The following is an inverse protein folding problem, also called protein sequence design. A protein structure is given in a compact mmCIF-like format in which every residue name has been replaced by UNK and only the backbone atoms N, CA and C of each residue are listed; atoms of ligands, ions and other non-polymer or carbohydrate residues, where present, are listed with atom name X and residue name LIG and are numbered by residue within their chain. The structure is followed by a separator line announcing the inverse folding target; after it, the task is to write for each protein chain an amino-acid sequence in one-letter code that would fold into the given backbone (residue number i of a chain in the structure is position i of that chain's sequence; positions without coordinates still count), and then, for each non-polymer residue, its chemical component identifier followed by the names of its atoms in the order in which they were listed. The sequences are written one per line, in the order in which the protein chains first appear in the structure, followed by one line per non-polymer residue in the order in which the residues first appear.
data_IF_630543299115
#
_entry.id   IF_630543299115
#
_cell.length_a   1.000
_cell.length_b   1.000
_cell.length_c   1.000
_cell.angle_alpha   90.00
_cell.angle_beta   90.00
_cell.angle_gamma   90.00
#
_symmetry.space_group_name_H-M   'P 1'
#
loop_
_entity.id
_entity.type
_entity.pdbx_description
1 polymer ?
#
# COMPACT_ATOMS: atom_id res chain seq x y z
N UNK A 1 -24.69 61.07 -16.05
CA UNK A 1 -23.70 61.00 -14.31
C UNK A 1 -24.21 59.83 -13.79
N UNK A 2 -24.87 58.87 -13.94
CA UNK A 2 -24.91 57.56 -13.26
C UNK A 2 -24.60 55.70 -13.59
N UNK A 3 -23.46 56.25 -14.64
CA UNK A 3 -23.19 54.48 -14.68
C UNK A 3 -21.95 53.67 -13.98
N UNK A 4 -21.45 54.69 -13.22
CA UNK A 4 -20.44 54.37 -12.69
C UNK A 4 -20.17 53.66 -11.42
N UNK A 5 -21.25 54.39 -10.58
CA UNK A 5 -21.74 53.77 -9.28
C UNK A 5 -22.54 52.16 -8.99
N UNK A 6 -22.67 51.51 -10.02
CA UNK A 6 -23.28 50.44 -10.08
C UNK A 6 -22.00 49.53 -10.21
N UNK A 7 -21.51 49.74 -10.63
CA UNK A 7 -20.33 48.57 -11.20
C UNK A 7 -19.77 48.54 -9.93
N UNK A 8 -19.56 49.62 -9.00
CA UNK A 8 -18.63 49.05 -7.65
C UNK A 8 -19.28 48.20 -6.74
N UNK A 9 -20.90 48.39 -6.89
CA UNK A 9 -22.02 47.96 -5.78
C UNK A 9 -21.67 46.16 -6.46
N UNK A 10 -21.84 46.51 -7.68
CA UNK A 10 -22.03 44.94 -7.77
C UNK A 10 -20.24 44.08 -7.67
N UNK A 11 -19.36 44.54 -8.16
CA UNK A 11 -18.20 43.77 -7.53
C UNK A 11 -18.04 43.83 -6.46
N UNK A 12 -18.72 45.08 -5.10
CA UNK A 12 -18.02 44.28 -3.82
C UNK A 12 -19.23 43.31 -3.06
N UNK A 13 -20.49 43.47 -3.87
CA UNK A 13 -20.71 42.17 -3.59
C UNK A 13 -20.56 40.98 -4.09
N UNK A 14 -19.65 40.47 -5.25
CA UNK A 14 -18.97 39.91 -5.73
C UNK A 14 -17.75 38.96 -4.74
N UNK A 15 -17.31 40.21 -4.48
CA UNK A 15 -15.90 40.34 -3.56
C UNK A 15 -16.25 39.42 -2.13
N UNK A 16 -17.33 40.05 -1.66
CA UNK A 16 -17.70 40.06 -0.37
C UNK A 16 -18.43 38.39 -0.25
N UNK A 17 -19.13 37.82 -1.51
CA UNK A 17 -19.32 36.41 -1.94
C UNK A 17 -17.98 35.48 -2.14
N UNK A 18 -16.87 36.02 -2.37
CA UNK A 18 -15.65 35.34 -2.68
C UNK A 18 -14.79 34.73 -1.19
N UNK A 19 -14.82 36.06 -0.54
CA UNK A 19 -14.53 36.35 1.17
C UNK A 19 -15.21 35.46 1.94
N UNK A 20 -16.52 35.24 1.64
CA UNK A 20 -17.72 34.35 2.59
C UNK A 20 -17.38 33.10 2.23
N UNK A 21 -17.22 32.76 1.04
CA UNK A 21 -16.81 31.45 0.47
C UNK A 21 -15.52 30.91 0.70
N UNK A 22 -14.80 31.70 0.68
CA UNK A 22 -13.11 31.89 1.75
C UNK A 22 -13.60 31.18 3.03
N UNK A 23 -14.11 31.63 3.52
CA UNK A 23 -14.20 31.81 5.25
C UNK A 23 -15.01 30.68 5.51
N UNK A 24 -16.01 30.64 4.59
CA UNK A 24 -16.84 28.95 4.81
C UNK A 24 -15.66 28.05 4.92
N UNK A 25 -14.92 27.74 3.89
CA UNK A 25 -14.03 26.78 2.92
C UNK A 25 -12.81 26.09 4.38
N UNK A 26 -12.37 28.27 4.85
CA UNK A 26 -11.48 27.62 5.88
C UNK A 26 -12.50 26.98 6.93
N UNK A 27 -13.57 27.65 7.49
CA UNK A 27 -14.26 26.86 8.64
C UNK A 27 -14.61 25.46 8.00
N UNK A 28 -14.51 24.50 7.03
CA UNK A 28 -14.93 24.12 6.83
C UNK A 28 -13.91 23.00 6.79
N UNK A 29 -12.53 23.51 6.22
CA UNK A 29 -10.92 22.85 6.45
C UNK A 29 -10.81 22.96 7.72
N UNK A 30 -10.77 23.80 8.80
CA UNK A 30 -10.75 23.21 9.86
C UNK A 30 -11.45 22.67 11.10
N UNK A 31 -13.03 22.40 10.42
CA UNK A 31 -13.89 21.38 11.03
C UNK A 31 -13.46 20.12 10.54
N UNK A 32 -12.62 19.99 9.27
CA UNK A 32 -12.43 18.71 8.91
C UNK A 32 -10.80 18.18 9.30
N UNK A 33 -10.22 18.67 9.82
CA UNK A 33 -8.73 19.17 10.66
C UNK A 33 -8.87 18.40 11.74
N UNK A 34 -10.04 18.94 12.52
CA UNK A 34 -10.12 18.21 13.62
C UNK A 34 -10.55 17.10 13.95
N UNK A 35 -11.49 16.35 12.69
CA UNK A 35 -12.12 15.24 12.42
C UNK A 35 -10.82 14.62 12.12
N UNK A 36 -9.78 14.57 11.42
CA UNK A 36 -8.50 13.71 11.51
C UNK A 36 -7.94 13.65 12.35
N UNK A 37 -7.66 14.99 13.00
CA UNK A 37 -7.01 14.98 14.45
C UNK A 37 -6.86 14.32 15.80
N UNK A 38 -8.77 14.67 15.93
CA UNK A 38 -9.40 13.51 16.57
C UNK A 38 -9.05 11.67 16.11
N UNK A 39 -9.51 11.32 14.93
CA UNK A 39 -9.06 10.12 14.84
C UNK A 39 -8.19 9.39 14.82
N UNK A 40 -7.09 10.28 14.37
CA UNK A 40 -5.63 10.05 14.44
C UNK A 40 -5.19 9.74 15.89
N UNK A 41 -5.22 10.25 16.90
CA UNK A 41 -4.86 10.36 18.06
C UNK A 41 -5.97 9.41 18.68
N UNK A 42 -6.85 9.31 18.04
CA UNK A 42 -7.95 7.65 18.80
C UNK A 42 -7.03 6.43 18.20
N UNK A 43 -6.87 6.16 16.80
CA UNK A 43 -6.38 5.44 16.32
C UNK A 43 -5.14 4.90 15.76
N UNK A 44 -4.31 5.93 15.56
CA UNK A 44 -2.99 5.90 15.18
C UNK A 44 -2.20 5.10 15.88
N UNK A 45 -2.18 5.00 16.72
CA UNK A 45 -1.63 4.06 17.90
C UNK A 45 -2.04 2.34 17.46
N UNK A 46 -2.94 2.23 17.04
CA UNK A 46 -3.54 0.69 16.52
C UNK A 46 -3.71 0.34 15.25
N UNK A 47 -2.56 1.26 14.43
CA UNK A 47 -1.71 1.36 12.76
C UNK A 47 -3.34 1.56 12.15
N UNK A 48 -4.30 2.28 12.41
CA UNK A 48 -5.13 2.44 10.92
C UNK A 48 -4.56 4.38 10.98
N UNK A 49 -2.66 4.47 10.39
CA UNK A 49 -2.36 5.50 9.48
C UNK A 49 -2.77 5.69 7.97
N UNK A 50 -2.55 7.27 7.65
CA UNK A 50 -3.24 7.55 6.02
C UNK A 50 -1.62 6.40 5.35
N UNK A 51 -2.34 5.51 4.61
CA UNK A 51 -1.63 5.27 4.04
C UNK A 51 -1.30 5.56 2.34
N UNK A 52 -0.25 5.48 1.51
CA UNK A 52 -0.54 5.80 0.17
C UNK A 52 -1.50 5.67 -0.45
N UNK A 53 -2.44 6.34 -1.47
CA UNK A 53 -3.98 5.85 -2.36
C UNK A 53 -3.78 4.37 -3.21
N UNK A 54 -2.55 3.90 -3.84
CA UNK A 54 -2.01 2.69 -4.12
C UNK A 54 -2.31 1.52 -2.97
N UNK A 55 -1.79 2.03 -1.84
CA UNK A 55 -1.59 0.64 -0.86
C UNK A 55 -2.85 0.75 0.07
N UNK A 56 -3.48 1.75 -0.14
CA UNK A 56 -5.47 2.03 0.34
C UNK A 56 -6.03 0.83 -0.45
N UNK A 57 -6.17 1.05 -1.74
CA UNK A 57 -7.05 0.26 -2.92
C UNK A 57 -6.46 -1.01 -3.21
N UNK A 58 -5.46 -1.77 -3.26
CA UNK A 58 -5.18 -2.76 -2.79
C UNK A 58 -5.64 -3.92 -0.98
N UNK A 59 -5.53 -2.41 -0.20
CA UNK A 59 -5.92 -3.05 1.44
C UNK A 59 -7.43 -3.10 1.36
N UNK A 60 -8.27 -2.05 0.70
CA UNK A 60 -9.74 -2.40 0.37
C UNK A 60 -10.06 -3.56 -0.88
N UNK A 61 -9.00 -3.90 -1.79
CA UNK A 61 -9.69 -5.56 -2.63
C UNK A 61 -9.45 -6.39 -1.60
N UNK A 62 -8.73 -6.71 -0.62
CA UNK A 62 -8.27 -7.67 0.32
C UNK A 62 -9.45 -7.91 1.40
N UNK A 63 -10.32 -6.23 1.65
CA UNK A 63 -10.99 -6.83 2.56
C UNK A 63 -12.21 -7.13 2.11
N UNK A 64 -12.53 -7.35 1.05
CA UNK A 64 -13.86 -8.00 0.31
C UNK A 64 -13.84 -9.68 0.52
N UNK A 65 -12.64 -10.10 1.28
CA UNK A 65 -12.49 -11.66 1.20
C UNK A 65 -13.29 -12.23 2.76
N UNK A 66 -14.38 -13.11 2.22
CA UNK A 66 -14.99 -13.66 2.94
C UNK A 66 -15.09 -14.95 3.18
N UNK A 67 -13.73 -15.06 3.41
CA UNK A 67 -12.77 -15.92 4.25
C UNK A 67 -13.56 -17.82 4.08
N UNK A 68 -13.91 -17.87 2.86
CA UNK A 68 -14.07 -19.33 2.43
C UNK A 68 -13.02 -20.02 2.79
N UNK A 69 -11.61 -19.98 2.54
CA UNK A 69 -10.38 -20.85 2.54
C UNK A 69 -10.18 -21.57 1.21
N UNK A 70 -11.05 -21.43 0.26
CA UNK A 70 -9.85 -22.19 -1.08
C UNK A 70 -9.23 -22.02 -1.35
N UNK A 71 -8.76 -20.53 -1.37
CA UNK A 71 -7.00 -20.57 -1.27
C UNK A 71 -6.23 -20.88 -0.62
N UNK A 72 -7.10 -21.36 0.86
CA UNK A 72 -5.40 -22.07 1.02
C UNK A 72 -5.39 -23.66 1.06
N UNK A 73 -6.47 -23.82 0.95
CA UNK A 73 -6.57 -25.65 0.81
C UNK A 73 -5.52 -25.75 -0.35
N UNK A 74 -5.59 -25.09 -1.19
CA UNK A 74 -4.88 -24.51 -2.77
C UNK A 74 -3.07 -24.13 -2.48
N UNK A 75 -2.53 -23.56 -1.49
CA UNK A 75 -1.65 -23.22 -1.72
C UNK A 75 -0.94 -24.30 -1.33
N UNK A 76 0.41 -24.15 -2.37
CA UNK A 76 1.77 -24.78 -1.59
C UNK A 76 1.97 -24.86 -0.61
N UNK A 77 2.21 -23.78 -0.05
CA UNK A 77 3.07 -23.77 1.07
C UNK A 77 1.98 -24.37 2.44
N UNK A 78 0.99 -24.17 2.26
CA UNK A 78 -0.40 -25.27 3.26
C UNK A 78 0.13 -26.22 3.28
N UNK A 79 0.08 -27.00 1.85
CA UNK A 79 -0.07 -28.46 1.88
C UNK A 79 1.45 -29.01 1.78
N UNK A 80 2.28 -28.35 2.03
CA UNK A 80 3.79 -28.79 2.58
C UNK A 80 3.73 -28.36 3.93
N UNK A 81 2.67 -28.17 4.66
CA UNK A 81 3.24 -28.04 6.05
C UNK A 81 3.27 -26.43 6.67
N UNK A 82 3.03 -25.65 6.01
CA UNK A 82 3.21 -24.31 6.69
C UNK A 82 1.70 -23.91 6.98
N UNK A 83 2.46 -23.13 8.33
CA UNK A 83 1.56 -22.40 9.21
C UNK A 83 0.49 -21.35 9.14
N UNK A 84 1.06 -20.36 7.82
CA UNK A 84 -0.02 -19.57 7.05
C UNK A 84 0.12 -19.93 5.66
N UNK A 85 -1.09 -19.00 4.99
CA UNK A 85 -1.13 -19.04 3.58
C UNK A 85 -1.45 -17.94 3.28
N UNK A 86 -2.61 -17.87 1.65
CA UNK A 86 -3.20 -16.92 1.40
C UNK A 86 -3.91 -15.76 2.14
N UNK A 87 -5.03 -17.11 3.11
CA UNK A 87 -5.90 -16.37 3.87
C UNK A 87 -5.08 -15.46 5.09
N UNK A 88 -4.13 -15.60 5.62
CA UNK A 88 -3.15 -14.78 6.34
C UNK A 88 -2.94 -13.78 5.90
N UNK A 89 -2.57 -13.78 4.60
CA UNK A 89 -1.71 -12.58 4.16
C UNK A 89 -3.09 -11.81 4.12
N UNK A 90 -3.76 -11.75 3.23
CA UNK A 90 -5.61 -10.88 3.22
C UNK A 90 -5.98 -10.34 4.52
N UNK A 91 -5.61 -11.52 5.67
CA UNK A 91 -6.16 -10.82 6.98
C UNK A 91 -5.12 -9.51 7.38
N UNK A 92 -3.84 -10.13 7.39
CA UNK A 92 -2.56 -9.05 7.65
C UNK A 92 -2.52 -8.03 6.66
N UNK A 93 -2.64 -7.98 5.72
CA UNK A 93 -3.17 -6.52 4.53
C UNK A 93 -4.27 -5.84 5.20
N UNK A 94 -4.97 -6.07 5.71
CA UNK A 94 -5.86 -5.22 6.50
C UNK A 94 -5.61 -4.38 7.96
N UNK A 95 -4.72 -4.76 7.99
CA UNK A 95 -3.44 -4.37 9.27
C UNK A 95 -2.66 -3.92 8.97
N UNK A 96 -2.10 -2.85 8.14
CA UNK A 96 -0.88 -2.98 7.48
C UNK A 96 0.45 -2.74 8.72
N UNK A 97 0.03 -1.56 10.00
CA UNK A 97 0.61 -1.86 11.29
C UNK A 97 1.66 -3.14 12.02
N UNK A 98 1.02 -4.19 11.65
CA UNK A 98 1.31 -5.42 11.82
C UNK A 98 2.32 -6.03 10.71
N UNK A 99 2.38 -5.26 9.89
CA UNK A 99 3.07 -6.42 8.24
C UNK A 99 4.51 -6.94 8.79
N UNK A 100 5.28 -5.87 10.00
CA UNK A 100 6.52 -6.96 9.79
C UNK A 100 6.47 -7.91 11.06
N UNK A 101 5.60 -8.45 11.79
CA UNK A 101 5.08 -9.43 12.26
C UNK A 101 4.59 -10.86 11.11
N UNK A 102 4.30 -10.59 10.04
CA UNK A 102 4.17 -11.71 9.04
C UNK A 102 4.94 -11.14 7.97
N UNK A 103 5.82 -11.03 8.26
CA UNK A 103 7.07 -10.24 7.08
C UNK A 103 7.69 -12.04 6.76
N UNK A 104 7.73 -12.86 7.48
CA UNK A 104 8.22 -14.14 7.50
C UNK A 104 7.57 -15.23 6.19
N UNK A 105 6.15 -14.87 6.74
CA UNK A 105 4.83 -15.58 6.02
C UNK A 105 4.84 -15.02 4.88
N UNK A 106 4.73 -13.31 4.42
CA UNK A 106 4.69 -13.11 3.34
C UNK A 106 6.23 -13.56 2.53
N UNK A 107 7.22 -13.61 3.04
CA UNK A 107 8.26 -13.67 2.03
C UNK A 107 8.67 -15.11 1.85
N UNK A 108 7.71 -16.12 2.23
CA UNK A 108 7.47 -17.44 1.71
C UNK A 108 6.37 -17.43 0.93
N UNK A 109 5.54 -16.64 0.73
CA UNK A 109 4.73 -16.81 -0.51
C UNK A 109 5.58 -16.74 -2.04
N UNK A 110 4.97 -18.21 -2.11
CA UNK A 110 6.07 -18.23 -4.03
C UNK A 110 5.25 -17.25 -5.01
N UNK A 111 4.50 -16.47 -4.98
CA UNK A 111 3.49 -15.37 -6.15
C UNK A 111 3.03 -16.33 -6.94
N UNK A 112 2.22 -17.39 -6.22
CA UNK A 112 2.41 -18.68 -7.80
C UNK A 112 0.95 -18.65 -8.44
N UNK A 113 0.28 -17.52 -8.11
CA UNK A 113 -0.96 -16.68 -8.61
C UNK A 113 -2.30 -17.73 -8.14
N UNK A 114 -2.19 -19.31 -7.80
CA UNK A 114 -3.39 -20.19 -7.61
C UNK A 114 -4.53 -19.84 -6.64
N UNK A 115 -4.21 -19.47 -5.54
CA UNK A 115 -5.27 -18.50 -4.96
C UNK A 115 -6.12 -17.45 -5.24
N UNK A 116 -6.07 -16.70 -6.60
CA UNK A 116 -6.64 -15.66 -7.50
C UNK A 116 -7.67 -16.40 -8.12
N UNK A 117 -7.00 -17.69 -9.12
CA UNK A 117 -7.53 -18.95 -9.96
C UNK A 117 -8.90 -19.23 -9.34
N UNK A 118 -8.94 -19.35 -8.27
CA UNK A 118 -9.81 -20.33 -7.21
C UNK A 118 -10.66 -19.45 -6.62
N UNK A 119 -10.42 -18.04 -6.26
CA UNK A 119 -11.52 -17.03 -5.67
C UNK A 119 -12.56 -17.16 -5.98
N UNK A 120 -13.07 -16.88 -5.36
CA UNK A 120 -14.91 -16.64 -6.30
C UNK A 120 -15.53 -14.98 -6.41
N UNK A 121 -14.45 -13.96 -5.87
CA UNK A 121 -14.76 -13.39 -5.82
C UNK A 121 -13.39 -12.06 -6.90
N UNK A 122 -12.50 -13.64 -7.39
CA UNK A 122 -11.26 -13.03 -8.48
C UNK A 122 -10.07 -12.01 -7.36
N UNK A 123 -9.97 -12.17 -5.90
CA UNK A 123 -9.43 -11.32 -5.23
C UNK A 123 -7.70 -12.01 -4.89
N UNK A 124 -6.88 -11.34 -5.73
CA UNK A 124 -5.66 -11.44 -5.70
C UNK A 124 -4.52 -11.35 -4.39
N UNK A 125 -5.04 -12.66 -4.00
CA UNK A 125 -4.42 -13.08 -2.55
C UNK A 125 -2.79 -12.87 -2.26
N UNK A 126 -1.97 -12.78 -3.64
CA UNK A 126 -0.89 -12.94 -3.33
C UNK A 126 -0.26 -11.35 -3.89
N UNK A 127 -0.62 -10.31 -3.89
CA UNK A 127 -0.75 -8.55 -4.26
C UNK A 127 -0.27 -8.58 -2.34
N UNK A 128 -1.48 -9.23 -1.46
CA UNK A 128 -1.79 -8.74 -0.18
C UNK A 128 -0.31 -8.98 0.33
N UNK A 129 0.51 -10.50 -0.14
CA UNK A 129 2.03 -10.46 0.52
C UNK A 129 3.16 -9.72 -0.31
N UNK A 130 3.13 -9.53 -1.25
CA UNK A 130 3.93 -8.17 -2.21
C UNK A 130 4.15 -7.05 -1.18
N UNK A 131 2.29 -6.61 -0.83
CA UNK A 131 2.23 -6.03 0.10
C UNK A 131 2.75 -5.91 1.56
N UNK A 132 2.53 -6.60 2.15
CA UNK A 132 3.38 -6.67 3.31
C UNK A 132 5.21 -7.00 3.01
N UNK A 133 5.26 -7.26 2.18
CA UNK A 133 6.82 -7.52 1.89
C UNK A 133 7.37 -5.75 1.76
N UNK A 134 6.30 -5.12 1.30
CA UNK A 134 7.32 -3.83 0.80
C UNK A 134 6.92 -2.65 2.15
N UNK A 135 5.92 -3.19 3.24
CA UNK A 135 5.93 -2.75 4.24
C UNK A 135 6.95 -3.20 5.44
N UNK A 136 7.29 -4.48 4.78
CA UNK A 136 8.50 -5.19 5.80
C UNK A 136 9.70 -4.44 5.70
N UNK A 137 9.81 -4.25 4.33
CA UNK A 137 11.26 -3.15 4.09
C UNK A 137 11.06 -2.04 4.91
N UNK A 138 10.26 -1.35 4.56
CA UNK A 138 9.93 0.31 5.70
C UNK A 138 10.19 0.39 6.84
N UNK A 139 9.66 -1.12 7.45
CA UNK A 139 10.11 -1.45 8.89
C UNK A 139 11.31 -1.99 9.56
N UNK A 140 11.85 -1.96 8.18
CA UNK A 140 13.34 -2.81 8.40
C UNK A 140 13.15 -4.50 8.76
N UNK A 141 12.13 -4.97 8.56
CA UNK A 141 11.69 -6.52 9.07
C UNK A 141 11.80 -7.16 8.08
N UNK A 142 12.52 -6.36 6.96
CA UNK A 142 12.70 -8.00 5.43
C UNK A 142 13.78 -9.04 5.72
N UNK A 143 13.69 -9.93 5.64
CA UNK A 143 15.06 -10.95 5.48
C UNK A 143 16.24 -10.13 4.99
N UNK A 144 17.34 -10.27 5.76
CA UNK A 144 19.10 -9.71 5.27
C UNK A 144 19.10 -10.08 3.86
N UNK A 145 18.83 -11.38 3.55
CA UNK A 145 19.66 -11.67 2.16
C UNK A 145 18.64 -10.71 0.93
N UNK A 146 17.58 -10.10 1.21
CA UNK A 146 16.70 -9.55 0.24
C UNK A 146 16.78 -8.17 0.53
N UNK A 147 17.80 -7.41 1.24
CA UNK A 147 18.19 -6.08 1.50
C UNK A 147 19.57 -5.96 0.48
N UNK A 148 20.66 -7.30 0.97
CA UNK A 148 21.47 -7.58 0.30
C UNK A 148 21.85 -7.77 -1.07
N UNK A 149 20.70 -8.26 -1.45
CA UNK A 149 20.91 -9.15 -2.71
C UNK A 149 20.13 -7.22 -3.51
N UNK A 150 18.98 -6.87 -2.97
CA UNK A 150 18.70 -5.34 -3.08
C UNK A 150 20.28 -4.07 -3.70
N UNK A 151 21.60 -4.28 -2.39
CA UNK A 151 22.22 -3.03 -2.45
C UNK A 151 22.68 -4.05 -3.79
N UNK A 152 23.32 -5.03 -3.83
CA UNK A 152 24.38 -6.03 -5.25
C UNK A 152 23.26 -5.39 -6.30
N UNK A 153 22.14 -5.42 -6.79
CA UNK A 153 21.52 -5.44 -7.83
C UNK A 153 21.58 -3.40 -8.21
N UNK A 154 21.01 -2.69 -7.27
CA UNK A 154 21.38 -1.66 -7.25
C UNK A 154 23.14 -1.29 -7.57
N UNK A 155 24.42 -1.87 -7.73
CA UNK A 155 25.45 -1.06 -7.70
C UNK A 155 25.61 -2.47 -8.95
N UNK A 156 25.63 -3.44 -9.10
CA UNK A 156 26.01 -4.04 -10.21
C UNK A 156 25.10 -3.84 -11.69
N UNK A 157 23.31 -3.17 -11.50
CA UNK A 157 22.18 -3.15 -12.55
C UNK A 157 22.16 -4.41 -12.53
N UNK A 158 22.46 -6.01 -12.00
CA UNK A 158 22.19 -7.07 -12.54
C UNK A 158 21.77 -7.72 -11.14
N UNK A 159 20.34 -8.46 -11.25
CA UNK A 159 20.24 -9.50 -10.15
C UNK A 159 20.87 -10.49 -9.49
N UNK A 160 22.07 -11.15 -10.52
CA UNK A 160 22.70 -11.95 -10.60
C UNK A 160 24.18 -11.88 -10.56
N UNK A 161 25.15 -12.07 -10.07
CA UNK A 161 26.94 -10.99 -10.08
C UNK A 161 27.02 -12.26 -11.34
N UNK A 162 27.92 -11.68 -11.82
CA UNK A 162 28.87 -12.39 -13.11
C UNK A 162 30.02 -13.16 -12.21
N UNK A 163 29.77 -14.80 -12.57
CA UNK A 163 31.17 -15.33 -11.92
C UNK A 163 32.36 -14.80 -12.50
N UNK A 164 32.89 -14.32 -12.04
CA UNK A 164 34.77 -14.17 -12.45
C UNK A 164 34.77 -16.06 -13.11
N UNK A 165 35.50 -16.20 -14.24
CA UNK A 165 35.90 -17.50 -14.56
C UNK A 165 34.97 -17.86 -15.92
N UNK A 166 33.62 -17.38 -16.19
CA UNK A 166 33.17 -17.68 -17.55
C UNK A 166 32.92 -16.79 -18.46
N UNK A 167 33.58 -15.81 -18.36
CA UNK A 167 33.55 -14.77 -20.04
C UNK A 167 35.09 -14.33 -20.24
N UNK A 168 35.57 -15.68 -20.07
CA UNK A 168 36.52 -15.37 -21.54
C UNK A 168 36.34 -15.86 -22.84
N UNK A 169 35.26 -16.82 -22.72
CA UNK A 169 34.75 -16.76 -24.52
C UNK A 169 33.09 -16.06 -24.95
N UNK A 170 32.77 -15.16 -23.81
CA UNK A 170 31.52 -13.95 -24.89
C UNK A 170 32.13 -12.45 -25.05
N UNK A 171 33.51 -12.11 -24.76
CA UNK A 171 33.92 -10.96 -25.25
C UNK A 171 34.57 -11.19 -26.21
N UNK A 172 34.35 -11.73 -27.38
CA UNK A 172 35.33 -12.61 -28.59
C UNK A 172 34.50 -12.84 -30.16
N UNK A 173 33.44 -12.15 -30.41
CA UNK A 173 32.89 -12.17 -31.36
C UNK A 173 32.30 -10.52 -31.94
#
# INVERSE_FOLDING_TARGET
MGGLLGSWLQVGALRASLAARLLLNLILCRLRRRGLESFLESYSGRGYTPVAEELASRALEASRCIGCGLCSLLCPLVRAGGSAGPRALLSASRELSRAGELADVAYRCTSCGVCESVCPLSIPAYEAALLLRSSAVELEAAPPRVAELAEKTLASGRAVGVRRGRNQEADGM
#
